data_IF_373464061626
#
_entry.id   IF_373464061626
#
_cell.length_a   1.000
_cell.length_b   1.000
_cell.length_c   1.000
_cell.angle_alpha   90.00
_cell.angle_beta   90.00
_cell.angle_gamma   90.00
#
_symmetry.space_group_name_H-M   'P 1'
#
loop_
_entity.id
_entity.type
_entity.pdbx_description
1 polymer ?
#
# COMPACT_ATOMS: atom_id res chain seq x y z
N UNK A 1 -26.75 2.85 -16.75
CA UNK A 1 -25.91 4.12 -16.42
C UNK A 1 -24.71 3.46 -16.31
N UNK A 2 -23.52 3.99 -16.87
CA UNK A 2 -22.17 3.33 -15.81
C UNK A 2 -21.80 5.10 -15.36
N UNK A 3 -21.79 4.41 -13.96
CA UNK A 3 -21.35 5.66 -13.33
C UNK A 3 -19.86 5.69 -13.43
N UNK A 4 -19.24 6.62 -13.85
CA UNK A 4 -17.71 6.87 -14.02
C UNK A 4 -17.14 6.79 -13.14
N UNK A 5 -15.84 6.25 -12.70
CA UNK A 5 -14.56 6.64 -11.47
C UNK A 5 -14.71 7.75 -11.26
N UNK A 6 -14.86 8.51 -11.75
CA UNK A 6 -14.55 10.21 -11.41
C UNK A 6 -15.58 10.65 -10.14
N UNK A 7 -16.87 10.20 -9.86
CA UNK A 7 -17.51 10.52 -9.44
C UNK A 7 -17.77 10.18 -8.10
N UNK A 8 -16.78 9.19 -7.24
CA UNK A 8 -16.76 8.78 -6.43
C UNK A 8 -15.17 9.95 -5.71
N UNK A 9 -14.57 10.96 -6.38
CA UNK A 9 -13.49 10.99 -6.12
C UNK A 9 -13.75 12.64 -5.34
N UNK A 10 -13.26 12.58 -3.91
CA UNK A 10 -13.63 13.74 -3.08
C UNK A 10 -12.87 14.66 -3.68
N UNK A 11 -13.44 16.25 -3.23
CA UNK A 11 -12.81 17.44 -2.96
C UNK A 11 -11.22 17.56 -2.16
N UNK A 12 -10.56 18.17 -2.25
CA UNK A 12 -9.91 18.58 -0.80
C UNK A 12 -10.21 18.93 0.49
N UNK A 13 -11.34 19.93 0.08
CA UNK A 13 -12.26 20.63 1.17
C UNK A 13 -13.07 20.00 1.68
N UNK A 14 -13.76 18.49 1.42
CA UNK A 14 -14.42 17.11 1.96
C UNK A 14 -13.38 16.56 2.50
N UNK A 15 -12.22 16.15 2.26
CA UNK A 15 -11.45 15.14 2.67
C UNK A 15 -11.07 16.04 3.93
N UNK A 16 -10.47 17.11 3.86
CA UNK A 16 -9.97 18.20 5.14
C UNK A 16 -10.77 18.05 6.31
N UNK A 17 -12.37 18.15 5.59
CA UNK A 17 -13.09 18.06 6.75
C UNK A 17 -13.52 16.77 7.42
N UNK A 18 -13.47 16.08 6.29
CA UNK A 18 -13.83 14.30 7.17
C UNK A 18 -12.62 13.59 7.96
N UNK A 19 -11.46 14.82 7.40
CA UNK A 19 -10.21 14.22 8.75
C UNK A 19 -10.49 14.80 10.21
N UNK A 20 -10.58 16.09 10.03
CA UNK A 20 -10.84 16.58 11.03
C UNK A 20 -11.75 16.91 12.04
N UNK A 21 -13.48 15.95 11.66
CA UNK A 21 -14.54 15.55 11.97
C UNK A 21 -13.69 13.86 13.24
N UNK A 22 -12.73 13.29 12.45
CA UNK A 22 -12.27 12.50 13.33
C UNK A 22 -11.02 13.01 14.61
N UNK A 23 -10.10 13.62 13.89
CA UNK A 23 -9.24 14.18 15.15
C UNK A 23 -9.91 15.17 16.22
N UNK A 24 -11.43 15.90 16.08
CA UNK A 24 -11.88 16.51 17.02
C UNK A 24 -12.87 15.78 17.72
N UNK A 25 -13.32 14.21 17.16
CA UNK A 25 -13.55 13.56 18.19
C UNK A 25 -15.30 13.62 17.52
N UNK A 26 -15.37 14.04 17.03
CA UNK A 26 -16.60 14.35 16.30
C UNK A 26 -17.31 12.73 15.68
N UNK A 27 -16.37 12.15 15.60
CA UNK A 27 -16.93 11.07 15.10
C UNK A 27 -15.57 9.93 15.38
N UNK A 28 -16.21 8.25 15.30
CA UNK A 28 -15.33 7.61 15.80
C UNK A 28 -14.36 6.99 14.37
N UNK A 29 -14.61 7.16 13.27
CA UNK A 29 -14.64 6.97 11.54
C UNK A 29 -14.73 7.73 10.93
N UNK A 30 -14.19 7.60 9.59
CA UNK A 30 -14.03 7.97 8.41
C UNK A 30 -13.69 7.44 7.32
N UNK A 31 -14.47 7.06 6.22
CA UNK A 31 -14.45 6.44 5.08
C UNK A 31 -14.08 7.26 3.75
N UNK A 32 -12.90 7.50 3.52
CA UNK A 32 -12.35 8.32 2.21
C UNK A 32 -11.73 7.31 1.42
N UNK A 33 -12.53 7.59 -0.16
CA UNK A 33 -12.02 7.09 -1.31
C UNK A 33 -11.27 7.74 -2.17
N UNK A 34 -10.35 7.42 -2.93
CA UNK A 34 -9.39 8.38 -3.48
C UNK A 34 -7.89 7.55 -3.76
N UNK A 35 -6.85 8.55 -4.70
CA UNK A 35 -5.44 8.11 -4.71
C UNK A 35 -5.30 8.51 -3.05
N UNK A 36 -4.53 7.95 -2.92
CA UNK A 36 -3.82 7.63 -1.19
C UNK A 36 -3.07 8.72 -1.22
N UNK A 37 -2.12 8.58 -2.32
CA UNK A 37 -0.75 9.90 -2.32
C UNK A 37 -1.96 11.36 -2.35
N UNK A 38 -2.78 11.57 -2.99
CA UNK A 38 -3.53 12.85 -3.42
C UNK A 38 -4.11 12.81 -1.55
N UNK A 39 -5.10 12.00 -1.25
CA UNK A 39 -5.80 12.28 -0.04
C UNK A 39 -4.85 12.15 1.20
N UNK A 40 -3.51 11.82 1.34
CA UNK A 40 -2.96 11.87 1.98
C UNK A 40 -1.99 13.61 2.36
N UNK A 41 -2.45 13.89 1.61
CA UNK A 41 -1.43 15.29 0.97
C UNK A 41 -2.84 16.81 1.56
N UNK A 42 -3.78 15.94 1.95
CA UNK A 42 -4.75 16.67 2.16
C UNK A 42 -4.99 16.66 4.07
N UNK A 43 -4.43 16.18 4.83
CA UNK A 43 -3.72 15.26 6.11
C UNK A 43 -3.11 16.32 6.63
N UNK A 44 -3.20 16.86 8.12
CA UNK A 44 -2.05 17.55 9.24
C UNK A 44 -1.11 16.56 8.90
N UNK A 45 0.28 17.24 9.35
CA UNK A 45 1.23 16.75 9.64
C UNK A 45 1.30 16.28 11.30
N UNK A 46 1.50 15.04 11.09
CA UNK A 46 1.91 14.68 12.72
C UNK A 46 0.60 14.00 13.61
N UNK A 47 -0.59 13.97 12.73
CA UNK A 47 -1.76 13.50 13.33
C UNK A 47 -2.13 12.29 13.21
N UNK A 48 -1.60 11.41 12.96
CA UNK A 48 -1.80 9.90 12.97
C UNK A 48 -1.04 8.67 14.43
N UNK A 49 -1.08 8.31 14.82
CA UNK A 49 -1.05 7.47 15.74
C UNK A 49 -0.49 6.21 15.03
N UNK A 50 -0.43 5.54 13.84
CA UNK A 50 -0.38 4.24 14.10
C UNK A 50 -0.93 4.10 12.71
N UNK A 51 0.00 3.43 11.44
CA UNK A 51 -1.00 3.09 9.80
C UNK A 51 -0.25 1.77 9.85
N UNK A 52 -1.20 0.79 9.38
CA UNK A 52 -1.72 -0.78 8.82
C UNK A 52 -2.42 -0.85 7.49
N UNK A 53 -1.35 -1.39 6.57
CA UNK A 53 -1.37 -1.30 5.26
C UNK A 53 -0.73 -2.77 4.45
N UNK A 54 -1.85 -2.78 3.69
CA UNK A 54 -1.21 -3.82 2.95
C UNK A 54 -1.43 -3.28 1.39
N UNK A 55 0.11 -3.05 0.66
CA UNK A 55 -0.43 -2.55 -0.87
C UNK A 55 -0.49 -3.20 -1.49
N UNK A 56 -0.76 -3.21 -2.86
CA UNK A 56 -0.80 -3.98 -4.17
C UNK A 56 0.53 -4.65 -4.25
N UNK A 57 0.65 -6.02 -4.20
CA UNK A 57 2.37 -6.64 -4.15
C UNK A 57 2.58 -6.37 -5.58
N UNK A 58 4.05 -6.42 -6.12
CA UNK A 58 4.31 -6.18 -7.42
C UNK A 58 4.24 -7.37 -8.19
N UNK A 59 3.56 -7.41 -9.51
CA UNK A 59 3.07 -8.20 -10.02
C UNK A 59 2.18 -9.89 -9.79
N UNK A 60 1.73 -9.61 -8.51
CA UNK A 60 1.07 -10.75 -8.00
C UNK A 60 -0.36 -10.75 -8.30
N UNK A 61 -1.05 -10.28 -8.61
CA UNK A 61 -2.61 -9.87 -8.88
C UNK A 61 -2.63 -8.92 -10.25
N UNK A 62 -3.46 -9.31 -10.91
CA UNK A 62 -3.81 -7.91 -12.45
C UNK A 62 -4.91 -7.29 -11.40
N UNK A 63 -4.85 -6.16 -11.15
CA UNK A 63 -5.66 -5.16 -10.66
C UNK A 63 -6.32 -4.06 -11.31
N UNK A 64 -6.37 -4.39 -12.77
CA UNK A 64 -6.54 -3.44 -14.02
C UNK A 64 -8.30 -3.50 -13.91
N UNK A 65 -8.71 -3.56 -12.65
CA UNK A 65 -10.24 -3.36 -12.43
C UNK A 65 -10.40 -1.47 -12.54
N UNK A 66 -10.62 -1.31 -13.92
CA UNK A 66 -11.07 0.24 -13.81
C UNK A 66 -10.53 0.93 -14.33
N UNK A 67 -8.86 0.78 -14.00
CA UNK A 67 -8.17 1.62 -14.70
C UNK A 67 -8.04 2.21 -16.30
N UNK A 68 -7.91 3.18 -16.10
CA UNK A 68 -7.51 4.32 -17.62
C UNK A 68 -6.31 3.91 -18.33
N UNK A 69 -5.97 3.64 -19.03
CA UNK A 69 -4.59 3.40 -19.76
C UNK A 69 -3.58 4.29 -19.40
N UNK A 70 -3.90 5.49 -18.63
CA UNK A 70 -3.05 6.72 -18.18
C UNK A 70 -2.58 6.40 -16.48
N UNK A 71 -3.42 5.24 -15.89
CA UNK A 71 -3.50 5.33 -14.04
C UNK A 71 -2.84 4.35 -13.69
N UNK A 72 -1.17 4.76 -13.26
CA UNK A 72 -0.33 3.85 -13.09
C UNK A 72 -1.04 3.51 -11.81
N UNK A 73 -1.15 2.04 -11.93
CA UNK A 73 -1.56 1.41 -10.75
C UNK A 73 -0.17 0.86 -10.19
N UNK A 74 -0.33 0.92 -8.69
CA UNK A 74 0.87 0.48 -7.76
C UNK A 74 0.70 -0.78 -7.92
N UNK A 75 1.55 -1.63 -7.91
CA UNK A 75 1.82 -3.49 -7.97
C UNK A 75 1.90 -3.85 -9.57
N UNK A 76 1.67 -2.98 -10.56
CA UNK A 76 1.61 -3.03 -12.28
C UNK A 76 3.13 -2.56 -12.92
N UNK A 77 3.99 -2.47 -12.27
CA UNK A 77 5.04 -1.70 -12.89
C UNK A 77 6.24 -2.47 -13.53
N UNK A 78 6.16 -2.70 -14.21
CA UNK A 78 7.07 -3.33 -15.56
C UNK A 78 9.01 -3.87 -14.68
N UNK A 79 9.09 -2.87 -13.92
CA UNK A 79 10.07 -3.29 -13.10
C UNK A 79 9.85 -3.17 -11.66
N UNK A 80 11.03 -3.59 -10.53
CA UNK A 80 10.91 -4.02 -9.51
C UNK A 80 11.02 -2.52 -8.88
N UNK A 81 12.20 -1.81 -9.58
CA UNK A 81 12.76 -0.65 -8.94
C UNK A 81 11.80 1.10 -9.43
N UNK A 82 10.38 0.39 -9.80
CA UNK A 82 9.78 1.12 -10.03
C UNK A 82 8.48 0.97 -8.94
N UNK A 83 8.31 -0.21 -8.86
CA UNK A 83 7.46 -0.49 -7.82
C UNK A 83 7.85 0.60 -6.41
N UNK A 84 9.47 -0.03 -6.32
CA UNK A 84 9.93 0.43 -5.13
C UNK A 84 9.71 1.86 -4.81
N UNK A 85 10.10 2.75 -5.88
CA UNK A 85 10.08 3.94 -5.73
C UNK A 85 8.44 4.77 -5.63
N UNK A 86 7.43 3.84 -5.98
CA UNK A 86 6.42 4.75 -6.23
C UNK A 86 5.86 4.34 -4.92
N UNK A 87 5.85 3.28 -4.41
CA UNK A 87 5.59 2.73 -2.58
C UNK A 87 6.34 4.17 -1.91
N UNK A 88 7.57 4.67 -2.20
CA UNK A 88 8.46 4.95 -0.98
C UNK A 88 7.79 6.41 -1.18
N UNK A 89 7.31 6.88 -2.28
CA UNK A 89 5.90 8.08 -2.65
C UNK A 89 5.29 8.05 -1.85
N UNK A 90 4.42 7.19 -1.49
CA UNK A 90 3.00 7.36 -1.00
C UNK A 90 4.02 6.93 0.77
N UNK A 91 4.59 6.49 1.38
CA UNK A 91 5.35 6.19 2.36
C UNK A 91 5.69 7.67 2.75
N UNK A 92 6.28 8.35 2.20
CA UNK A 92 7.26 9.71 2.25
C UNK A 92 5.33 10.80 2.66
N UNK A 93 4.41 10.43 2.63
CA UNK A 93 3.42 11.46 2.96
C UNK A 93 3.00 10.71 3.93
N UNK A 94 2.93 9.40 4.29
CA UNK A 94 2.55 9.01 5.33
C UNK A 94 3.59 8.91 6.60
N UNK A 95 4.95 8.98 6.35
CA UNK A 95 5.83 9.50 7.45
C UNK A 95 5.45 11.05 7.65
N UNK A 96 4.97 11.78 6.59
CA UNK A 96 4.83 13.20 7.18
C UNK A 96 3.34 13.81 8.18
N UNK A 97 2.48 12.55 7.75
CA UNK A 97 1.02 12.64 8.54
C UNK A 97 1.20 11.35 10.34
N UNK A 98 2.55 10.60 10.26
CA UNK A 98 2.82 10.00 10.98
C UNK A 98 3.37 11.20 12.70
N UNK A 99 2.92 10.52 13.85
CA UNK A 99 3.41 11.55 14.83
C UNK A 99 4.69 11.03 14.70
N UNK A 100 5.67 12.03 15.86
CA UNK A 100 7.11 11.32 16.15
C UNK A 100 7.30 9.84 16.54
N UNK A 101 6.06 9.47 17.35
CA UNK A 101 5.94 7.85 18.34
C UNK A 101 4.99 7.52 17.50
N UNK A 102 4.85 7.96 16.15
CA UNK A 102 3.67 6.68 15.38
C UNK A 102 4.26 5.50 14.85
N UNK A 103 3.90 4.62 14.30
CA UNK A 103 3.82 3.66 13.78
C UNK A 103 3.52 2.70 12.38
N UNK A 104 3.97 2.36 11.44
CA UNK A 104 3.79 1.98 10.56
C UNK A 104 4.09 0.23 10.11
N UNK A 105 2.78 -0.56 10.01
CA UNK A 105 2.57 -1.78 10.16
C UNK A 105 2.39 -2.07 8.43
N UNK A 106 3.70 -2.69 8.08
CA UNK A 106 3.44 -3.10 6.05
C UNK A 106 3.68 -4.04 6.39
N UNK A 107 2.30 -4.93 5.46
CA UNK A 107 2.09 -6.07 5.31
C UNK A 107 2.49 -6.14 3.97
N UNK A 108 3.92 -7.05 3.23
CA UNK A 108 4.07 -6.82 1.68
C UNK A 108 4.74 -8.40 1.85
N UNK A 109 4.17 -9.08 0.52
CA UNK A 109 4.62 -10.08 -0.50
C UNK A 109 5.80 -10.22 -0.86
N UNK A 110 6.32 -11.53 -1.45
CA UNK A 110 7.07 -11.65 -2.51
C UNK A 110 6.71 -13.04 -3.56
N UNK A 111 7.46 -12.25 -4.90
CA UNK A 111 7.24 -13.35 -6.25
C UNK A 111 8.30 -13.83 -6.31
N UNK A 112 8.20 -14.82 -6.91
CA UNK A 112 9.64 -15.61 -7.91
C UNK A 112 9.12 -15.36 -9.50
N UNK A 113 10.43 -14.91 -9.87
CA UNK A 113 10.81 -14.77 -11.48
C UNK A 113 11.62 -15.71 -11.78
N UNK A 114 11.13 -16.54 -12.52
CA UNK A 114 12.23 -17.36 -13.42
C UNK A 114 13.22 -18.28 -12.39
N UNK A 115 12.22 -19.01 -10.94
CA UNK A 115 13.32 -19.56 -10.01
C UNK A 115 13.48 -18.60 -9.07
N UNK A 116 13.81 -17.36 -9.43
CA UNK A 116 14.65 -16.59 -8.23
C UNK A 116 13.41 -15.67 -7.13
N UNK A 117 14.04 -15.54 -6.38
CA UNK A 117 12.71 -14.85 -5.30
C UNK A 117 12.95 -13.28 -5.45
N UNK A 118 12.33 -12.47 -5.60
CA UNK A 118 12.35 -10.74 -6.13
C UNK A 118 13.22 -10.28 -4.70
N UNK A 119 12.88 -10.24 -3.65
CA UNK A 119 13.68 -10.01 -2.37
C UNK A 119 12.53 -8.65 -2.49
N UNK A 120 11.32 -8.46 -2.44
CA UNK A 120 10.53 -7.48 -2.57
C UNK A 120 10.54 -6.46 -1.05
N UNK A 121 9.87 -7.56 -0.23
CA UNK A 121 9.95 -7.19 1.23
C UNK A 121 11.76 -6.41 1.87
N UNK A 122 12.16 -6.77 1.59
CA UNK A 122 13.77 -6.11 1.79
C UNK A 122 13.86 -4.92 1.08
N UNK A 123 13.60 -5.29 -0.57
CA UNK A 123 14.04 -3.83 -1.35
C UNK A 123 13.10 -2.81 -1.04
N UNK A 124 12.00 -2.67 -0.45
CA UNK A 124 10.90 -1.69 0.31
C UNK A 124 11.56 -1.52 1.23
N UNK A 125 11.74 -2.47 2.47
CA UNK A 125 11.96 -1.93 3.83
C UNK A 125 13.38 -0.78 3.49
N UNK A 126 14.95 -1.20 2.60
CA UNK A 126 15.81 -0.68 2.24
C UNK A 126 15.68 0.27 2.09
N UNK A 127 14.87 0.82 0.71
CA UNK A 127 14.82 2.16 0.14
C UNK A 127 13.82 3.05 1.40
N UNK A 128 12.40 2.43 2.36
CA UNK A 128 12.40 2.90 3.31
C UNK A 128 13.10 3.71 4.26
N UNK A 129 14.41 2.75 4.92
CA UNK A 129 15.58 3.23 5.44
C UNK A 129 15.95 4.50 4.97
N UNK A 130 16.41 4.49 3.91
CA UNK A 130 17.29 5.37 2.90
C UNK A 130 15.88 6.40 2.85
N UNK A 131 14.97 6.03 3.14
CA UNK A 131 13.92 7.49 2.90
C UNK A 131 13.70 7.76 4.13
N UNK A 132 14.79 7.95 5.48
CA UNK A 132 14.28 8.35 6.68
C UNK A 132 13.58 7.33 7.69
N UNK A 133 13.03 6.10 7.54
CA UNK A 133 12.25 5.53 8.14
C UNK A 133 13.34 4.93 8.52
N UNK A 134 12.70 3.92 10.28
CA UNK A 134 13.63 3.34 11.25
C UNK A 134 12.76 1.77 11.11
N UNK A 135 13.55 0.79 10.43
CA UNK A 135 12.68 -0.66 10.70
C UNK A 135 13.71 -0.76 12.01
N UNK A 136 12.43 -1.31 12.69
CA UNK A 136 12.25 -1.76 14.06
C UNK A 136 12.12 -3.50 14.09
N UNK A 137 11.40 -4.06 13.71
CA UNK A 137 11.31 -5.55 13.35
C UNK A 137 11.05 -6.17 11.80
N UNK A 138 11.08 -7.26 11.37
CA UNK A 138 10.59 -8.36 11.07
C UNK A 138 9.50 -9.34 11.82
N UNK A 139 8.54 -9.04 10.78
CA UNK A 139 7.92 -9.83 11.05
C UNK A 139 7.14 -10.96 9.89
N UNK A 140 7.55 -12.58 10.34
CA UNK A 140 7.21 -13.53 9.46
C UNK A 140 5.91 -13.88 9.57
N UNK A 141 5.01 -13.44 8.37
CA UNK A 141 3.18 -14.09 8.85
C UNK A 141 3.34 -15.71 7.91
N UNK A 142 3.67 -16.57 8.60
CA UNK A 142 3.71 -18.00 8.18
C UNK A 142 1.69 -18.50 8.42
N UNK A 143 1.60 -19.02 7.08
CA UNK A 143 0.35 -19.67 6.64
C UNK A 143 -0.10 -20.61 7.02
N UNK A 144 -0.35 -21.14 7.92
CA UNK A 144 -0.27 -22.90 8.11
C UNK A 144 -1.32 -23.52 7.02
N UNK A 145 -0.40 -24.97 6.71
CA UNK A 145 -0.69 -25.79 5.20
C UNK A 145 -2.38 -26.54 6.09
N UNK A 146 -3.52 -25.57 5.43
CA UNK A 146 -4.58 -26.61 5.71
C UNK A 146 -5.93 -25.51 6.00
N UNK A 147 -5.58 -24.06 6.15
CA UNK A 147 -6.70 -23.53 6.31
C UNK A 147 -7.15 -22.95 4.65
N UNK A 148 -8.30 -23.65 4.49
CA UNK A 148 -9.02 -23.21 3.78
C UNK A 148 -8.42 -23.90 1.95
N UNK A 149 -8.22 -24.87 1.84
CA UNK A 149 -7.62 -24.82 0.61
C UNK A 149 -6.76 -23.76 -0.27
N UNK A 150 -5.97 -23.14 0.60
CA UNK A 150 -4.77 -21.99 -0.20
C UNK A 150 -3.97 -22.77 -0.20
N UNK A 151 -3.58 -23.58 -1.30
CA UNK A 151 -2.24 -23.83 -1.81
C UNK A 151 -1.25 -22.38 -2.21
N UNK A 152 -0.43 -21.60 -1.77
CA UNK A 152 0.74 -21.05 -2.20
C UNK A 152 0.53 -20.71 -3.86
N UNK A 153 0.09 -19.82 -4.31
CA UNK A 153 0.22 -20.09 -5.98
C UNK A 153 1.83 -20.06 -7.28
N UNK A 154 2.71 -20.11 -5.87
CA UNK A 154 4.09 -20.18 -6.56
C UNK A 154 4.30 -21.58 -6.62
N UNK A 155 3.36 -22.93 -6.66
CA UNK A 155 4.33 -23.89 -6.67
C UNK A 155 3.07 -24.42 -7.99
N UNK A 156 2.53 -24.03 -8.76
CA UNK A 156 1.80 -23.99 -9.65
C UNK A 156 2.01 -24.02 -11.05
N UNK A 157 2.55 -22.66 -11.21
CA UNK A 157 2.84 -21.83 -12.25
C UNK A 157 4.28 -22.33 -12.90
N UNK A 158 5.15 -22.81 -12.87
CA UNK A 158 6.20 -23.59 -12.88
C UNK A 158 6.16 -24.80 -13.13
N UNK A 159 5.09 -25.35 -14.37
CA UNK A 159 5.49 -26.41 -15.17
C UNK A 159 6.40 -26.87 -15.13
N UNK A 160 7.36 -27.83 -14.43
CA UNK A 160 8.59 -28.00 -14.77
C UNK A 160 8.37 -30.11 -13.99
N UNK A 161 7.91 -30.75 -14.85
CA UNK A 161 8.01 -32.39 -15.07
C UNK A 161 9.48 -32.90 -15.22
#
# INVERSE_FOLDING_TARGET
LKETRTDYLLDSRTIKQKVRKVLDGECSFELIVGDSQKVLSDFPDECIDCVITSPPYWKLRDYEIGATSQDMVIGDEGKPEDYVRNLVGVFTQIHRVLKSTGSLWLNIGDKYINKNLMGMPWRVALALQDAGWILRNDIIWEKMKGSLGWTPLSRHENGVS
#
